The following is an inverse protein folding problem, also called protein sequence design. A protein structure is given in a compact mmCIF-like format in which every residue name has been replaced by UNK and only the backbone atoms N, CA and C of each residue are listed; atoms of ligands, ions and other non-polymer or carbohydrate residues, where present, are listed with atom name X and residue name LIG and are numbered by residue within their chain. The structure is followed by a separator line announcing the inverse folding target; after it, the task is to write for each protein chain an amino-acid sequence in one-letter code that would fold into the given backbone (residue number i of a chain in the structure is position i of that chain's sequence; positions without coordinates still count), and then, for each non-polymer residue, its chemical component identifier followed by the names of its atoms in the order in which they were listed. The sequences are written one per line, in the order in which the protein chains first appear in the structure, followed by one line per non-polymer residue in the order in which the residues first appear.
data_IF_846898669937
#
_entry.id   IF_846898669937
#
_cell.length_a   1.000
_cell.length_b   1.000
_cell.length_c   1.000
_cell.angle_alpha   90.00
_cell.angle_beta   90.00
_cell.angle_gamma   90.00
#
_symmetry.space_group_name_H-M   'P 1'
#
loop_
_entity.id
_entity.type
_entity.pdbx_description
1 polymer ?
#
# COMPACT_ATOMS: atom_id res chain seq x y z
N UNK A 1 7.60 -22.00 -0.06
CA UNK A 1 7.23 -20.47 0.50
C UNK A 1 6.33 -21.19 1.56
N UNK A 2 5.54 -22.61 1.29
CA UNK A 2 4.56 -22.68 2.40
C UNK A 2 4.67 -23.04 3.87
N UNK A 3 6.09 -23.12 4.14
CA UNK A 3 6.58 -23.72 5.32
C UNK A 3 6.30 -22.88 6.19
N UNK A 4 6.84 -21.90 6.42
CA UNK A 4 6.80 -20.38 6.83
C UNK A 4 5.69 -19.88 7.09
N UNK A 5 4.54 -19.87 6.20
CA UNK A 5 3.32 -19.75 6.47
C UNK A 5 2.59 -20.78 7.39
N UNK A 6 2.97 -21.58 7.94
CA UNK A 6 2.18 -23.15 8.02
C UNK A 6 2.69 -22.78 9.45
N UNK A 7 4.00 -22.60 9.86
CA UNK A 7 4.66 -22.63 11.30
C UNK A 7 3.71 -21.45 11.67
N UNK A 8 3.48 -20.38 11.40
CA UNK A 8 2.96 -19.12 12.09
C UNK A 8 1.12 -19.22 12.30
N UNK A 9 0.88 -20.21 11.17
CA UNK A 9 -0.57 -20.24 11.80
C UNK A 9 -1.15 -21.31 12.55
N UNK A 10 -0.15 -21.66 13.77
CA UNK A 10 -0.40 -22.72 14.55
C UNK A 10 -0.63 -21.79 15.93
N UNK A 11 -1.03 -20.47 16.32
CA UNK A 11 -0.89 -19.30 17.64
C UNK A 11 -2.70 -19.58 17.76
N UNK A 12 -2.87 -20.69 18.60
CA UNK A 12 -4.15 -20.69 18.87
C UNK A 12 -4.90 -19.83 20.03
N UNK A 13 -5.73 -19.16 19.79
CA UNK A 13 -6.88 -18.12 20.11
C UNK A 13 -7.08 -18.30 21.98
N UNK A 14 -6.58 -16.79 22.36
CA UNK A 14 -6.04 -16.83 23.71
C UNK A 14 -7.74 -16.50 24.07
N UNK A 15 -8.29 -16.48 24.76
CA UNK A 15 -9.24 -16.27 25.67
C UNK A 15 -9.73 -14.18 25.18
N UNK A 16 -8.46 -13.57 25.21
CA UNK A 16 -8.38 -12.28 25.05
C UNK A 16 -8.49 -11.81 23.30
N UNK A 17 -8.35 -13.15 22.87
CA UNK A 17 -8.04 -12.59 21.52
C UNK A 17 -9.45 -12.08 20.62
N UNK A 18 -9.13 -10.98 19.79
CA UNK A 18 -10.37 -10.83 18.94
C UNK A 18 -10.83 -11.77 18.26
N UNK A 19 -12.21 -11.80 18.48
CA UNK A 19 -13.02 -12.45 17.79
C UNK A 19 -13.03 -12.05 15.86
N UNK A 20 -12.19 -12.66 15.22
CA UNK A 20 -11.73 -12.72 13.70
C UNK A 20 -12.83 -13.17 12.87
N UNK A 21 -13.83 -12.45 12.11
CA UNK A 21 -14.65 -12.07 11.27
C UNK A 21 -14.30 -11.52 10.23
N UNK A 22 -15.24 -11.44 9.20
CA UNK A 22 -14.74 -11.13 7.95
C UNK A 22 -14.86 -9.18 8.13
N UNK A 23 -16.15 -8.75 9.30
CA UNK A 23 -16.10 -7.17 9.15
C UNK A 23 -14.57 -6.85 10.42
N UNK A 24 -14.27 -8.07 11.43
CA UNK A 24 -13.26 -7.33 12.32
C UNK A 24 -11.58 -7.09 10.78
N UNK A 25 -11.80 -8.04 10.08
CA UNK A 25 -10.29 -8.62 9.20
C UNK A 25 -10.89 -6.85 8.14
N UNK A 26 -12.04 -6.41 7.71
CA UNK A 26 -12.34 -5.17 7.01
C UNK A 26 -11.60 -4.06 7.75
N UNK A 27 -12.38 -3.98 8.87
CA UNK A 27 -11.95 -3.04 9.67
C UNK A 27 -10.28 -2.62 9.92
N UNK A 28 -9.14 -4.22 10.51
CA UNK A 28 -7.92 -3.70 10.70
C UNK A 28 -7.00 -3.48 9.40
N UNK A 29 -7.68 -4.19 8.18
CA UNK A 29 -7.36 -3.51 7.06
C UNK A 29 -7.32 -1.89 6.35
N UNK A 30 -8.62 -2.00 6.71
CA UNK A 30 -8.34 -0.02 6.90
C UNK A 30 -7.47 0.91 7.23
N UNK A 31 -7.35 0.13 8.97
CA UNK A 31 -6.55 0.74 9.86
C UNK A 31 -4.66 0.72 8.90
N UNK A 32 -4.49 0.09 8.35
CA UNK A 32 -3.03 0.00 7.54
C UNK A 32 -2.80 1.14 6.93
N UNK A 33 -1.48 1.55 6.48
CA UNK A 33 -0.91 2.34 5.46
C UNK A 33 -0.18 1.64 4.55
N UNK A 34 -0.64 2.21 3.57
CA UNK A 34 -0.28 1.15 1.93
C UNK A 34 0.78 2.39 1.44
N UNK A 35 1.73 1.90 0.73
CA UNK A 35 2.61 2.61 -0.06
C UNK A 35 2.44 2.45 -1.69
N UNK A 36 3.14 3.04 -2.02
CA UNK A 36 3.24 2.60 -3.78
C UNK A 36 4.45 3.04 -4.42
N UNK A 37 4.80 2.23 -3.95
CA UNK A 37 6.23 1.34 -4.43
C UNK A 37 5.73 0.27 -5.57
N UNK A 38 6.30 0.43 -6.76
CA UNK A 38 5.77 0.22 -7.69
C UNK A 38 4.69 -0.51 -8.33
N UNK A 39 3.68 0.58 -7.21
CA UNK A 39 2.44 0.00 -7.40
C UNK A 39 1.58 1.27 -7.45
N UNK A 40 2.25 2.37 -8.45
CA UNK A 40 1.44 3.47 -8.74
C UNK A 40 0.55 3.57 -10.00
N UNK A 41 0.37 2.15 -10.63
CA UNK A 41 -0.55 2.03 -11.66
C UNK A 41 -1.71 2.19 -11.25
N UNK A 42 -3.13 2.71 -11.88
CA UNK A 42 -4.52 2.81 -11.30
C UNK A 42 -4.63 1.40 -11.60
N UNK A 43 -4.44 0.17 -11.97
CA UNK A 43 -4.76 -1.07 -11.98
C UNK A 43 -4.45 -1.69 -10.52
N UNK A 44 -3.55 -0.99 -10.07
CA UNK A 44 -3.24 -1.66 -8.16
C UNK A 44 -3.49 -0.35 -7.25
N UNK A 45 -3.34 1.12 -7.85
CA UNK A 45 -4.31 1.94 -6.87
C UNK A 45 -5.49 1.84 -6.58
N UNK A 46 -6.50 1.60 -7.69
CA UNK A 46 -7.81 1.23 -7.31
C UNK A 46 -8.44 0.64 -6.19
N UNK A 47 -8.01 -0.50 -6.44
CA UNK A 47 -8.60 -1.95 -5.50
C UNK A 47 -7.91 -1.57 -3.94
N UNK A 48 -6.58 -0.61 -3.95
CA UNK A 48 -6.63 -0.66 -2.43
C UNK A 48 -7.46 0.60 -1.76
N UNK A 49 -7.71 1.78 -2.95
CA UNK A 49 -8.79 2.78 -2.65
C UNK A 49 -10.64 2.01 -2.09
N UNK A 50 -10.42 0.61 -2.59
CA UNK A 50 -11.58 -0.21 -1.80
C UNK A 50 -11.60 -0.42 -0.56
N UNK A 51 -10.75 -0.84 -0.24
CA UNK A 51 -9.72 -1.35 1.20
C UNK A 51 -9.73 -0.23 1.81
N UNK A 52 -9.01 0.90 1.64
CA UNK A 52 -8.77 2.08 2.57
C UNK A 52 -9.04 3.44 1.83
N UNK A 53 -8.94 4.55 2.28
CA UNK A 53 -8.85 5.77 1.62
C UNK A 53 -7.03 6.68 1.21
N UNK A 54 -7.15 7.91 0.83
CA UNK A 54 -5.88 8.30 0.05
C UNK A 54 -5.44 8.89 1.76
N UNK A 55 -6.12 8.84 2.81
CA UNK A 55 -5.27 9.76 3.97
C UNK A 55 -4.16 8.05 4.41
N UNK A 56 -4.24 7.25 4.09
CA UNK A 56 -3.83 5.75 4.71
C UNK A 56 -2.48 5.15 3.16
N UNK A 57 -2.42 6.58 2.51
CA UNK A 57 -1.75 5.98 0.85
C UNK A 57 -0.46 7.00 1.15
N UNK A 58 0.68 5.98 1.00
CA UNK A 58 1.99 7.05 1.20
C UNK A 58 2.35 6.75 -0.16
N UNK A 59 3.60 8.02 -0.83
CA UNK A 59 4.42 7.74 -1.74
C UNK A 59 5.53 6.66 -1.02
N UNK A 60 5.97 5.59 -2.40
CA UNK A 60 6.87 5.02 -2.33
C UNK A 60 7.39 4.35 -3.39
N UNK A 61 9.10 4.33 -3.68
CA UNK A 61 9.64 4.04 -4.97
C UNK A 61 9.82 3.00 -4.68
N UNK A 62 10.25 2.38 -3.94
CA UNK A 62 11.59 1.58 -3.48
C UNK A 62 13.15 1.48 -3.81
N UNK A 63 13.37 2.86 -3.95
CA UNK A 63 14.74 3.21 -4.30
C UNK A 63 15.82 2.46 -3.64
N UNK A 64 16.64 2.07 -3.81
CA UNK A 64 17.59 1.87 -5.13
C UNK A 64 16.88 0.18 -6.00
N UNK A 65 16.22 -0.31 -5.09
CA UNK A 65 15.98 -1.80 -5.75
C UNK A 65 15.73 -1.82 -7.01
N UNK A 66 14.52 -1.00 -8.00
CA UNK A 66 14.49 -0.79 -9.16
C UNK A 66 14.92 -0.03 -10.19
N UNK A 67 15.17 -0.43 -11.15
CA UNK A 67 15.89 -0.07 -12.19
C UNK A 67 15.28 1.74 -12.56
N UNK A 68 15.77 2.94 -12.31
CA UNK A 68 15.48 4.39 -12.80
C UNK A 68 14.36 4.54 -13.66
N UNK A 69 14.45 3.71 -15.15
CA UNK A 69 13.06 3.91 -15.64
C UNK A 69 11.44 3.70 -15.41
N UNK A 70 12.49 2.26 -14.50
CA UNK A 70 10.40 2.18 -13.56
C UNK A 70 10.28 2.72 -12.94
N UNK A 71 10.95 3.00 -11.81
CA UNK A 71 10.71 4.48 -10.91
C UNK A 71 10.21 5.39 -11.15
N UNK A 72 10.73 6.09 -12.68
CA UNK A 72 10.24 7.29 -13.22
C UNK A 72 8.39 7.21 -14.02
N UNK A 73 8.71 5.76 -14.91
CA UNK A 73 7.27 5.38 -14.94
C UNK A 73 6.14 5.39 -13.92
N UNK A 74 6.42 4.57 -13.06
CA UNK A 74 6.05 4.10 -11.96
C UNK A 74 5.31 5.87 -11.00
N UNK A 75 6.37 6.98 -11.20
CA UNK A 75 6.11 8.26 -10.80
C UNK A 75 4.75 8.91 -11.74
N UNK A 76 4.99 8.96 -13.11
CA UNK A 76 4.12 9.26 -13.59
C UNK A 76 3.10 8.80 -14.13
N UNK A 77 3.02 7.46 -13.72
CA UNK A 77 1.35 6.81 -13.62
C UNK A 77 0.96 7.34 -12.35
N UNK A 78 1.32 7.71 -11.31
CA UNK A 78 0.75 8.41 -9.87
C UNK A 78 0.58 9.89 -10.17
N UNK A 79 0.95 10.44 -10.49
CA UNK A 79 0.79 11.83 -11.38
C UNK A 79 -0.18 12.18 -12.02
N UNK A 80 -0.30 10.88 -13.00
CA UNK A 80 -1.94 10.82 -14.07
C UNK A 80 -2.86 10.59 -12.92
N UNK A 81 -2.75 9.77 -11.98
CA UNK A 81 -4.07 9.64 -11.47
C UNK A 81 -4.91 10.91 -10.74
N UNK A 82 -6.43 10.54 -11.70
CA UNK A 82 -7.30 12.11 -11.37
C UNK A 82 -8.14 12.02 -10.34
N UNK A 83 -7.83 10.41 -9.19
CA UNK A 83 -8.81 10.20 -8.34
C UNK A 83 -8.11 11.27 -6.76
N UNK A 84 -7.05 11.58 -6.74
CA UNK A 84 -6.46 12.68 -5.96
C UNK A 84 -7.21 14.02 -6.08
N UNK A 85 -7.72 14.04 -4.92
CA UNK A 85 -7.88 15.46 -4.48
C UNK A 85 -6.60 16.46 -4.69
N UNK A 86 -6.76 18.05 -4.82
CA UNK A 86 -6.15 19.23 -4.94
C UNK A 86 -5.01 19.33 -4.03
N UNK A 87 -5.21 18.32 -2.67
CA UNK A 87 -4.35 18.65 -1.19
C UNK A 87 -3.81 17.11 -0.95
N UNK A 88 -3.78 16.45 -1.83
CA UNK A 88 -3.23 15.03 -2.08
C UNK A 88 -2.61 14.67 -3.14
N UNK A 89 -2.73 15.35 -3.87
CA UNK A 89 -1.55 15.64 -5.43
C UNK A 89 -0.25 15.99 -4.72
N UNK A 90 0.41 16.74 -3.53
CA UNK A 90 1.23 17.12 -3.34
C UNK A 90 2.23 15.88 -2.96
N UNK A 91 2.45 15.28 -4.14
CA UNK A 91 3.86 14.21 -4.16
C UNK A 91 5.28 14.98 -4.54
N UNK A 92 5.70 15.79 -2.92
CA UNK A 92 7.28 15.85 -3.13
C UNK A 92 7.51 14.75 -3.51
N UNK A 93 8.53 14.92 -5.07
CA UNK A 93 9.36 14.23 -5.72
C UNK A 93 10.86 14.65 -4.65
N UNK A 94 11.49 14.52 -3.98
CA UNK A 94 12.60 14.88 -2.91
C UNK A 94 13.08 13.77 -2.82
N UNK A 95 13.56 13.11 -4.04
CA UNK A 95 14.77 12.27 -4.12
C UNK A 95 15.22 11.79 -5.70
N UNK A 96 15.44 12.70 -6.40
CA UNK A 96 16.47 12.94 -7.31
C UNK A 96 17.41 14.11 -7.77
N UNK A 97 17.75 14.52 -6.41
CA UNK A 97 18.83 15.59 -6.72
C UNK A 97 19.83 15.15 -5.70
N UNK A 98 20.19 14.22 -5.77
CA UNK A 98 21.86 13.58 -5.18
C UNK A 98 22.95 13.13 -6.14
#
# INVERSE_FOLDING_TARGET
MGWRTAAHSQVGLAPQDAAIDADHIAEVLRGFYYETALAGSRNSLLPTLEVTDLNHVLFGTDWPAPPVPVVDDNIEYLKSFTGFTSDQSKVNACILSG
#
